data_IF_781822195682
#
_entry.id   IF_781822195682
#
_cell.length_a   1.000
_cell.length_b   1.000
_cell.length_c   1.000
_cell.angle_alpha   90.00
_cell.angle_beta   90.00
_cell.angle_gamma   90.00
#
_symmetry.space_group_name_H-M   'P 1'
#
loop_
_entity.id
_entity.type
_entity.pdbx_description
1 polymer ?
#
# COMPACT_ATOMS: atom_id res chain seq x y z
N UNK A 1 14.17 2.90 11.75
CA UNK A 1 13.45 2.60 10.38
C UNK A 1 12.26 3.99 10.56
N UNK A 2 12.23 4.53 9.39
CA UNK A 2 11.23 5.75 8.74
C UNK A 2 9.43 4.71 8.88
N UNK A 3 8.67 5.20 10.30
CA UNK A 3 7.77 4.91 9.57
C UNK A 3 6.48 5.80 9.46
N UNK A 4 6.01 5.44 8.42
CA UNK A 4 5.17 6.30 7.77
C UNK A 4 3.52 5.42 6.79
N UNK A 5 2.62 6.24 6.59
CA UNK A 5 1.73 6.09 5.82
C UNK A 5 2.05 5.55 4.59
N UNK A 6 2.59 6.42 3.62
CA UNK A 6 2.69 6.70 2.07
C UNK A 6 4.04 6.97 1.60
N UNK A 7 4.41 5.83 0.60
CA UNK A 7 6.30 6.47 0.15
C UNK A 7 5.86 6.55 -0.87
N UNK A 8 7.17 7.70 -1.85
CA UNK A 8 6.95 8.20 -3.30
C UNK A 8 7.91 7.08 -3.69
N UNK A 9 7.23 6.11 -4.81
CA UNK A 9 8.50 5.64 -6.03
C UNK A 9 8.78 6.59 -6.26
N UNK A 10 10.74 6.27 -7.80
CA UNK A 10 10.54 6.72 -8.67
C UNK A 10 9.95 6.84 -9.70
N UNK A 11 9.70 7.72 -10.50
CA UNK A 11 9.13 7.82 -11.77
C UNK A 11 9.84 7.08 -12.70
N UNK A 12 9.09 6.21 -13.82
CA UNK A 12 9.76 5.35 -14.78
C UNK A 12 9.86 4.13 -14.62
N UNK A 13 9.48 2.65 -14.03
CA UNK A 13 9.66 1.68 -13.06
C UNK A 13 10.86 1.62 -11.93
N UNK A 14 10.45 2.65 -11.20
CA UNK A 14 10.69 2.66 -10.08
C UNK A 14 9.86 1.22 -9.10
N UNK A 15 11.34 1.37 -7.75
CA UNK A 15 10.52 0.49 -6.97
C UNK A 15 10.45 0.93 -5.40
N UNK A 16 9.75 0.63 -4.18
CA UNK A 16 9.73 1.10 -3.01
C UNK A 16 9.26 -0.34 -2.21
N UNK A 17 10.38 -0.69 -1.40
CA UNK A 17 10.25 -2.07 -0.28
C UNK A 17 9.26 -1.39 0.98
N UNK A 18 8.16 -2.02 1.50
CA UNK A 18 7.42 -1.82 2.67
C UNK A 18 7.86 -2.81 3.44
N UNK A 19 7.84 -2.62 4.62
CA UNK A 19 7.26 -3.53 5.40
C UNK A 19 6.78 -3.10 6.47
N UNK A 20 6.19 -3.82 7.41
CA UNK A 20 4.96 -3.82 8.94
C UNK A 20 4.27 -5.12 9.22
N UNK A 21 4.33 -4.86 10.58
CA UNK A 21 3.77 -5.93 11.52
C UNK A 21 1.93 -6.24 11.40
N UNK A 22 1.68 -7.14 10.59
CA UNK A 22 0.56 -7.70 10.60
C UNK A 22 -0.23 -8.15 11.82
N UNK A 23 -0.42 -6.96 12.75
CA UNK A 23 -0.75 -6.73 14.03
C UNK A 23 -2.22 -6.55 14.00
N UNK A 24 -2.92 -6.16 12.90
CA UNK A 24 -4.44 -4.95 12.99
C UNK A 24 -5.42 -5.92 11.88
N UNK A 25 -5.93 -6.74 12.45
CA UNK A 25 -6.74 -7.94 11.11
C UNK A 25 -8.01 -7.11 10.67
N UNK A 26 -8.12 -7.43 8.95
CA UNK A 26 -9.08 -6.57 8.50
C UNK A 26 -8.45 -6.48 7.18
N UNK A 27 -9.25 -6.00 6.39
CA UNK A 27 -9.12 -5.68 5.09
C UNK A 27 -8.46 -4.02 4.59
N UNK A 28 -7.26 -4.31 4.57
CA UNK A 28 -6.64 -2.70 4.55
C UNK A 28 -6.05 -2.26 2.79
N UNK A 29 -6.78 -1.41 2.01
CA UNK A 29 -6.24 -0.92 1.13
C UNK A 29 -4.27 -0.70 0.94
N UNK A 30 -4.15 -0.94 0.19
CA UNK A 30 -3.07 -0.65 -0.26
C UNK A 30 -3.06 0.08 -1.96
N UNK A 31 -2.85 1.50 -2.50
CA UNK A 31 -3.17 2.29 -3.53
C UNK A 31 -2.22 3.24 -3.37
N UNK A 32 -2.40 3.64 -5.37
CA UNK A 32 -1.99 5.09 -5.12
C UNK A 32 -2.14 6.16 -4.87
N UNK A 33 -1.95 7.12 -4.17
CA UNK A 33 -2.42 8.46 -4.04
C UNK A 33 -2.77 9.46 -4.81
N UNK A 34 -3.12 8.86 -5.90
CA UNK A 34 -3.12 9.81 -7.56
C UNK A 34 -4.85 9.59 -7.71
N UNK A 35 -5.83 10.83 -7.44
CA UNK A 35 -7.36 9.54 -7.47
C UNK A 35 -7.66 9.09 -8.82
N UNK A 36 -7.27 9.72 -9.95
CA UNK A 36 -7.26 8.98 -11.26
C UNK A 36 -6.43 7.24 -11.21
N UNK A 37 -5.68 7.49 -10.81
CA UNK A 37 -4.88 5.99 -10.72
C UNK A 37 -5.66 5.30 -9.67
N UNK A 38 -6.17 5.30 -8.99
CA UNK A 38 -6.80 4.88 -7.61
C UNK A 38 -8.49 4.35 -8.06
N UNK A 39 -8.73 5.31 -8.66
CA UNK A 39 -10.32 5.31 -9.80
C UNK A 39 -9.64 4.33 -10.69
N UNK A 40 -8.93 4.20 -11.56
CA UNK A 40 -8.45 3.22 -12.70
C UNK A 40 -8.31 1.85 -11.94
N UNK A 41 -8.04 2.06 -10.78
CA UNK A 41 -8.03 0.34 -10.25
C UNK A 41 -6.89 -0.04 -9.74
N UNK A 42 -6.10 0.85 -9.54
CA UNK A 42 -4.76 1.10 -8.94
C UNK A 42 -5.04 1.05 -7.57
N UNK A 43 -5.48 -0.40 -6.88
CA UNK A 43 -5.87 -0.39 -5.56
C UNK A 43 -5.51 -2.04 -5.32
N UNK A 44 -4.92 -2.33 -4.36
CA UNK A 44 -5.30 -3.88 -3.63
C UNK A 44 -5.32 -3.71 -2.29
N UNK A 45 -5.99 -5.03 -1.96
CA UNK A 45 -6.26 -5.46 -0.54
C UNK A 45 -5.43 -6.13 -0.08
N UNK A 46 -4.72 -5.95 1.45
CA UNK A 46 -4.00 -6.51 2.05
C UNK A 46 -4.79 -7.35 2.92
N UNK A 47 -4.81 -8.55 3.03
CA UNK A 47 -5.73 -9.24 4.15
C UNK A 47 -5.24 -9.71 5.02
N UNK A 48 -5.55 -9.00 6.33
CA UNK A 48 -5.00 -9.46 7.73
C UNK A 48 -6.42 -10.09 8.28
N UNK A 49 -6.40 -11.75 8.66
CA UNK A 49 -7.31 -12.39 8.97
C UNK A 49 -6.25 -13.48 9.97
N UNK A 50 -7.14 -13.96 11.50
CA UNK A 50 -6.64 -14.89 12.22
C UNK A 50 -6.59 -15.89 11.32
N UNK A 51 -5.97 -17.15 11.38
CA UNK A 51 -6.04 -18.55 10.76
C UNK A 51 -6.98 -19.21 11.44
#
# INVERSE_FOLDING_TARGET
PLVKDTVDDAPHMGSATIEFTAHNPGDWFLHCHKPMHMEGGLIALVRIHPS
#
